data_IF_141321566791
#
_entry.id   IF_141321566791
#
_cell.length_a   1.000
_cell.length_b   1.000
_cell.length_c   1.000
_cell.angle_alpha   90.00
_cell.angle_beta   90.00
_cell.angle_gamma   90.00
#
_symmetry.space_group_name_H-M   'P 1'
#
loop_
_entity.id
_entity.type
_entity.pdbx_description
1 polymer ?
#
# COMPACT_ATOMS: atom_id res chain seq x y z
N UNK A 1 -22.72 -9.61 -1.37
CA UNK A 1 -23.23 -11.00 -0.46
C UNK A 1 -22.29 -11.30 0.56
N UNK A 2 -23.06 -10.81 2.11
CA UNK A 2 -22.28 -11.45 3.03
C UNK A 2 -22.03 -12.91 3.07
N UNK A 3 -20.79 -13.00 3.51
CA UNK A 3 -20.83 -14.54 4.28
C UNK A 3 -20.26 -14.57 5.74
N UNK A 4 -20.95 -15.24 6.46
CA UNK A 4 -20.42 -15.55 8.06
C UNK A 4 -19.32 -16.85 8.32
N UNK A 5 -18.06 -16.29 8.84
CA UNK A 5 -16.93 -16.83 8.94
C UNK A 5 -16.36 -17.33 10.43
N UNK A 6 -16.73 -17.81 10.80
CA UNK A 6 -16.07 -18.00 12.35
C UNK A 6 -14.62 -18.49 12.25
N UNK A 7 -13.69 -17.43 13.27
CA UNK A 7 -13.06 -16.89 13.47
C UNK A 7 -12.47 -17.08 15.05
N UNK A 8 -11.65 -18.61 15.10
CA UNK A 8 -10.92 -18.66 16.86
C UNK A 8 -9.88 -17.56 16.57
N UNK A 9 -10.44 -16.82 18.16
CA UNK A 9 -9.93 -15.88 18.72
C UNK A 9 -9.14 -16.32 19.76
N UNK A 10 -7.66 -15.93 19.84
CA UNK A 10 -7.19 -16.13 21.16
C UNK A 10 -7.44 -15.55 22.11
N UNK A 11 -7.89 -15.62 23.49
CA UNK A 11 -8.76 -14.88 24.57
C UNK A 11 -7.83 -13.44 24.57
N UNK A 12 -6.75 -13.52 25.08
CA UNK A 12 -5.97 -12.55 24.78
C UNK A 12 -6.32 -11.29 24.10
N UNK A 13 -6.42 -11.44 22.80
CA UNK A 13 -6.62 -10.96 21.52
C UNK A 13 -8.27 -10.45 21.81
N UNK A 14 -9.24 -11.67 21.93
CA UNK A 14 -10.72 -11.22 22.22
C UNK A 14 -10.60 -9.96 23.04
N UNK A 15 -9.96 -10.29 24.46
CA UNK A 15 -9.89 -9.03 25.28
C UNK A 15 -9.91 -7.77 25.19
N UNK A 16 -8.81 -7.55 24.19
CA UNK A 16 -8.40 -6.32 23.58
C UNK A 16 -8.80 -5.55 22.61
N UNK A 17 -9.39 -6.25 21.86
CA UNK A 17 -10.69 -5.97 21.08
C UNK A 17 -11.65 -5.39 21.60
N UNK A 18 -11.91 -6.37 22.71
CA UNK A 18 -13.66 -6.04 23.24
C UNK A 18 -13.53 -4.51 24.13
N UNK A 19 -12.02 -3.96 24.57
CA UNK A 19 -11.53 -2.94 25.35
C UNK A 19 -11.68 -1.70 24.43
N UNK A 20 -11.04 -1.95 23.16
CA UNK A 20 -10.72 -1.03 22.18
C UNK A 20 -12.19 -0.65 21.63
N UNK A 21 -12.70 -1.45 21.22
CA UNK A 21 -14.32 -1.48 20.82
C UNK A 21 -15.18 -0.42 22.25
N UNK A 22 -15.26 -0.91 23.32
CA UNK A 22 -15.61 0.35 24.59
C UNK A 22 -15.17 1.52 24.55
N UNK A 23 -13.68 1.60 24.43
CA UNK A 23 -12.96 2.74 24.48
C UNK A 23 -13.49 4.07 23.39
N UNK A 24 -13.96 3.15 22.39
CA UNK A 24 -14.02 4.00 20.79
C UNK A 24 -15.31 4.07 20.60
N UNK A 25 -16.44 3.66 21.51
CA UNK A 25 -17.83 3.37 21.74
C UNK A 25 -18.29 2.56 20.13
N UNK A 26 -17.82 1.41 19.48
CA UNK A 26 -17.47 0.88 18.36
C UNK A 26 -17.96 -0.57 18.63
N UNK A 27 -19.00 -1.39 17.90
CA UNK A 27 -18.63 -2.48 17.78
C UNK A 27 -17.80 -3.35 17.79
N UNK A 28 -17.01 -4.66 18.36
CA UNK A 28 -16.46 -5.60 18.43
C UNK A 28 -16.47 -5.87 16.95
N UNK A 29 -17.20 -6.52 16.43
CA UNK A 29 -17.69 -7.11 14.90
C UNK A 29 -17.03 -6.07 13.98
N UNK A 30 -17.43 -4.65 13.88
CA UNK A 30 -16.75 -3.35 12.88
C UNK A 30 -15.54 -3.23 13.26
N UNK A 31 -15.26 -3.27 14.16
CA UNK A 31 -13.74 -3.09 14.56
C UNK A 31 -12.93 -4.02 13.56
N UNK A 32 -13.21 -5.50 13.68
CA UNK A 32 -12.36 -6.72 13.40
C UNK A 32 -12.57 -6.66 11.74
N UNK A 33 -14.00 -6.10 11.23
CA UNK A 33 -14.24 -6.58 9.99
C UNK A 33 -12.85 -5.20 8.88
N UNK A 34 -12.89 -3.94 10.26
CA UNK A 34 -12.20 -2.72 9.50
C UNK A 34 -10.68 -3.35 9.55
N UNK A 35 -10.32 -3.95 10.72
CA UNK A 35 -8.84 -4.42 10.99
C UNK A 35 -8.41 -5.49 9.95
N UNK A 36 -9.17 -6.18 9.47
CA UNK A 36 -9.20 -7.44 8.28
C UNK A 36 -9.38 -6.68 6.78
N UNK A 37 -9.86 -6.05 6.54
CA UNK A 37 -10.33 -4.87 5.41
C UNK A 37 -8.57 -4.16 5.40
N UNK A 38 -8.41 -3.64 6.19
CA UNK A 38 -6.75 -3.00 6.55
C UNK A 38 -5.50 -3.80 5.99
N UNK A 39 -5.75 -4.91 6.22
CA UNK A 39 -4.62 -5.45 6.08
C UNK A 39 -4.79 -6.52 5.19
N UNK A 40 -5.99 -6.71 4.38
CA UNK A 40 -5.95 -7.38 2.90
C UNK A 40 -5.99 -6.54 2.19
N UNK A 41 -6.38 -5.02 2.31
CA UNK A 41 -5.79 -3.63 1.37
C UNK A 41 -3.91 -3.78 1.29
N UNK A 42 -3.85 -3.63 2.99
CA UNK A 42 -1.90 -3.50 2.86
C UNK A 42 -1.46 -4.81 1.89
N UNK A 43 -1.45 -6.10 1.90
CA UNK A 43 -0.93 -7.22 1.53
C UNK A 43 -1.23 -7.18 0.24
N UNK A 44 -2.08 -6.64 -0.51
CA UNK A 44 -2.48 -6.53 -2.11
C UNK A 44 -1.77 -5.41 -2.35
N UNK A 45 -1.88 -4.57 -1.94
CA UNK A 45 -0.81 -3.38 -2.24
C UNK A 45 0.91 -3.41 -2.40
N UNK A 46 0.78 -4.27 -1.31
CA UNK A 46 2.60 -4.69 -1.12
C UNK A 46 2.47 -5.78 -2.19
N UNK A 47 1.67 -6.51 -2.63
CA UNK A 47 2.01 -7.77 -3.31
C UNK A 47 2.11 -6.65 -5.08
N UNK A 48 1.02 -6.06 -5.61
CA UNK A 48 1.48 -5.07 -6.49
C UNK A 48 2.53 -4.50 -6.66
N UNK A 49 2.80 -3.64 -5.69
CA UNK A 49 4.38 -2.68 -5.60
C UNK A 49 5.61 -4.46 -5.73
N UNK A 50 5.79 -5.39 -5.84
CA UNK A 50 6.72 -5.71 -5.38
C UNK A 50 7.14 -6.36 -6.95
N UNK A 51 5.44 -6.82 -7.54
CA UNK A 51 5.12 -7.14 -8.66
C UNK A 51 5.85 -5.90 -9.74
N UNK A 52 4.95 -4.79 -9.61
CA UNK A 52 5.80 -3.48 -10.33
C UNK A 52 7.50 -3.72 -10.33
N UNK A 53 7.88 -3.91 -9.06
CA UNK A 53 9.15 -3.32 -8.65
C UNK A 53 9.85 -4.32 -9.66
N UNK A 54 9.51 -6.15 -9.95
CA UNK A 54 10.02 -6.60 -10.64
C UNK A 54 10.08 -6.77 -11.94
N UNK A 55 9.03 -6.07 -12.56
CA UNK A 55 8.49 -5.39 -13.84
C UNK A 55 9.48 -4.17 -14.16
N UNK A 56 9.55 -3.63 -13.87
CA UNK A 56 10.90 -2.42 -13.60
C UNK A 56 11.92 -2.76 -13.64
N UNK A 57 12.32 -3.36 -13.07
CA UNK A 57 13.95 -4.14 -12.58
C UNK A 57 14.58 -5.03 -13.97
N UNK A 58 13.47 -6.00 -14.05
CA UNK A 58 13.50 -6.75 -15.85
C UNK A 58 13.83 -5.63 -17.30
N UNK A 59 12.70 -4.91 -17.16
CA UNK A 59 12.62 -3.18 -17.74
C UNK A 59 14.16 -3.05 -17.76
N UNK A 60 14.42 -2.52 -16.60
CA UNK A 60 16.24 -1.95 -16.88
C UNK A 60 17.33 -2.93 -17.39
N UNK A 61 17.03 -4.24 -16.60
CA UNK A 61 18.36 -5.06 -17.99
C UNK A 61 17.64 -5.01 -19.34
N UNK A 62 16.36 -5.33 -19.33
CA UNK A 62 16.22 -5.00 -21.39
C UNK A 62 17.12 -3.70 -21.89
N UNK A 63 17.21 -2.85 -21.25
CA UNK A 63 17.66 -1.54 -21.60
C UNK A 63 16.50 -0.07 -21.39
N UNK A 64 15.66 -0.51 -20.56
CA UNK A 64 14.87 0.68 -20.10
C UNK A 64 15.79 1.97 -19.51
N UNK A 65 14.81 3.06 -19.99
CA UNK A 65 15.72 4.40 -19.14
C UNK A 65 15.90 4.36 -17.89
N UNK A 66 16.64 4.35 -17.15
CA UNK A 66 16.75 4.82 -15.89
C UNK A 66 17.29 6.29 -15.47
N UNK A 67 16.63 6.96 -14.15
CA UNK A 67 16.41 8.10 -13.84
C UNK A 67 17.37 8.08 -12.33
N UNK A 68 18.07 9.10 -12.13
CA UNK A 68 18.45 9.65 -10.81
C UNK A 68 17.45 10.00 -9.75
N UNK A 69 17.32 9.21 -8.61
CA UNK A 69 16.47 9.91 -7.76
C UNK A 69 16.59 11.76 -7.68
N UNK A 70 17.72 12.37 -7.52
CA UNK A 70 17.70 13.37 -7.40
C UNK A 70 17.14 14.32 -8.30
N UNK A 71 17.24 13.98 -9.72
CA UNK A 71 16.32 14.57 -10.57
C UNK A 71 15.03 14.37 -10.58
N UNK A 72 14.46 13.11 -10.37
CA UNK A 72 13.03 12.67 -10.55
C UNK A 72 12.05 13.44 -9.28
N UNK A 73 13.24 13.07 -7.99
CA UNK A 73 12.30 14.12 -6.67
C UNK A 73 11.55 15.64 -6.96
N UNK A 74 12.39 16.79 -7.75
CA UNK A 74 12.12 18.04 -7.94
C UNK A 74 10.93 17.85 -9.09
N UNK A 75 11.48 16.91 -9.98
CA UNK A 75 10.66 16.53 -11.15
C UNK A 75 9.16 16.48 -10.63
N UNK A 76 8.75 15.20 -9.81
CA UNK A 76 7.92 14.86 -9.38
C UNK A 76 7.32 16.47 -8.71
N UNK A 77 7.77 17.01 -7.92
CA UNK A 77 7.40 18.41 -7.13
C UNK A 77 6.45 19.06 -8.32
N UNK A 78 7.40 19.80 -8.80
CA UNK A 78 7.18 20.80 -10.21
C UNK A 78 5.68 19.57 -11.50
N UNK A 79 5.14 18.46 -10.92
CA UNK A 79 4.56 17.94 -12.07
C UNK A 79 3.19 17.85 -11.02
N UNK A 80 3.13 18.03 -9.72
CA UNK A 80 2.17 18.18 -8.97
C UNK A 80 1.63 19.32 -9.11
N UNK A 81 2.23 20.66 -9.56
CA UNK A 81 1.69 22.02 -9.36
C UNK A 81 1.19 22.40 -10.85
N UNK A 82 2.29 21.70 -12.04
CA UNK A 82 1.64 21.94 -13.56
C UNK A 82 2.20 20.28 -13.89
N UNK A 83 0.81 19.75 -14.95
CA UNK A 83 0.75 18.33 -15.17
C UNK A 83 2.20 18.64 -16.98
N UNK A 84 2.52 19.42 -17.41
CA UNK A 84 3.30 20.05 -18.35
C UNK A 84 4.56 19.68 -18.26
N UNK A 85 4.92 19.35 -16.99
CA UNK A 85 6.59 19.61 -16.78
C UNK A 85 7.23 18.64 -17.75
N UNK A 86 8.07 19.10 -18.31
CA UNK A 86 9.45 17.81 -19.03
C UNK A 86 10.04 17.21 -18.39
N UNK A 87 9.93 16.01 -19.11
CA UNK A 87 10.59 14.70 -18.02
C UNK A 87 12.42 15.22 -17.68
N UNK A 88 12.93 14.27 -16.72
CA UNK A 88 14.19 14.16 -16.61
C UNK A 88 15.21 13.58 -17.26
N UNK A 89 16.14 14.14 -18.04
CA UNK A 89 17.08 13.42 -19.06
C UNK A 89 17.79 11.69 -18.31
N UNK A 90 17.21 10.51 -18.96
CA UNK A 90 17.87 9.42 -18.33
C UNK A 90 19.22 9.25 -17.80
N UNK A 91 19.37 9.04 -17.21
CA UNK A 91 21.36 8.70 -16.84
C UNK A 91 21.77 7.67 -17.67
N UNK A 92 21.08 6.43 -17.59
CA UNK A 92 21.82 5.18 -18.61
C UNK A 92 20.18 4.82 -19.73
N UNK A 93 21.19 4.44 -20.42
CA UNK A 93 20.13 3.48 -21.17
C UNK A 93 21.10 2.35 -21.39
#
# INVERSE_FOLDING_TARGET
>A
MTATTTIKLPEKLKTRIARLARETGRSAHSLMVEALEREVTRKERMREFVREALVSDAAVEEGAAVYRAKDVHPWLVRLAKNRRVARPKPWRK
#
